data_IF_212101137838
#
_entry.id   IF_212101137838
#
_cell.length_a   1.000
_cell.length_b   1.000
_cell.length_c   1.000
_cell.angle_alpha   90.00
_cell.angle_beta   90.00
_cell.angle_gamma   90.00
#
_symmetry.space_group_name_H-M   'P 1'
#
loop_
_entity.id
_entity.type
_entity.pdbx_description
1 polymer ?
#
# COMPACT_ATOMS: atom_id res chain seq x y z
N UNK A 1 3.58 -24.57 13.20
CA UNK A 1 2.55 -24.49 12.92
C UNK A 1 2.19 -23.24 12.31
N UNK A 2 1.28 -23.87 10.76
CA UNK A 2 1.31 -22.68 9.90
C UNK A 2 0.58 -21.31 9.87
N UNK A 3 1.21 -20.31 9.55
CA UNK A 3 1.08 -19.28 10.30
C UNK A 3 -0.74 -18.54 9.61
N UNK A 4 -1.53 -19.49 8.92
CA UNK A 4 -2.53 -19.38 8.44
C UNK A 4 -3.07 -20.56 9.63
N UNK A 5 -2.93 -21.14 9.84
CA UNK A 5 -3.94 -22.30 10.52
C UNK A 5 -4.07 -21.37 12.21
N UNK A 6 -2.89 -20.52 13.03
CA UNK A 6 -2.92 -19.73 13.82
C UNK A 6 -4.21 -18.55 14.05
N UNK A 7 -3.80 -17.75 12.95
CA UNK A 7 -5.00 -16.99 12.15
C UNK A 7 -6.54 -17.15 11.95
N UNK A 8 -6.35 -18.12 11.52
CA UNK A 8 -7.93 -19.13 11.68
C UNK A 8 -8.47 -19.13 12.87
N UNK A 9 -7.44 -19.46 13.62
CA UNK A 9 -8.45 -19.75 15.33
C UNK A 9 -8.98 -18.67 15.62
N UNK A 10 -7.75 -17.68 15.84
CA UNK A 10 -7.99 -16.25 16.23
C UNK A 10 -9.09 -15.41 15.99
N UNK A 11 -9.23 -15.73 14.34
CA UNK A 11 -10.43 -15.02 13.54
C UNK A 11 -11.56 -15.96 14.15
N UNK A 12 -11.61 -17.13 14.18
CA UNK A 12 -12.82 -17.62 14.29
C UNK A 12 -13.42 -17.10 15.99
N UNK A 13 -12.10 -17.10 16.69
CA UNK A 13 -12.83 -16.67 18.08
C UNK A 13 -13.14 -15.14 18.11
N UNK A 14 -12.65 -14.50 17.52
CA UNK A 14 -12.89 -13.22 17.71
C UNK A 14 -14.84 -12.45 16.82
N UNK A 15 -14.52 -13.49 15.49
CA UNK A 15 -15.99 -13.36 14.57
C UNK A 15 -17.03 -13.73 15.20
N UNK A 16 -17.02 -15.01 16.09
CA UNK A 16 -17.97 -15.11 17.23
C UNK A 16 -18.48 -14.65 18.40
N UNK A 17 -17.55 -13.84 18.67
CA UNK A 17 -17.99 -12.77 19.75
C UNK A 17 -18.25 -11.72 19.35
N UNK A 18 -17.94 -11.36 18.23
CA UNK A 18 -18.72 -10.17 17.55
C UNK A 18 -20.05 -10.37 16.95
N UNK A 19 -20.24 -11.55 16.36
CA UNK A 19 -21.87 -11.20 15.90
C UNK A 19 -22.77 -11.39 16.81
N UNK A 20 -22.89 -11.71 18.09
CA UNK A 20 -23.94 -11.32 18.79
C UNK A 20 -24.11 -10.14 19.36
N UNK A 21 -23.20 -9.34 19.58
CA UNK A 21 -23.30 -8.53 20.55
C UNK A 21 -22.64 -7.05 19.91
N UNK A 22 -21.94 -6.78 18.57
CA UNK A 22 -21.76 -6.28 18.10
C UNK A 22 -20.36 -4.93 18.62
N UNK A 23 -19.80 -5.72 19.81
CA UNK A 23 -19.10 -5.35 20.19
C UNK A 23 -17.71 -4.49 20.00
N UNK A 24 -17.62 -3.23 20.03
CA UNK A 24 -16.09 -2.34 19.28
C UNK A 24 -14.67 -3.33 20.24
N UNK A 25 -14.85 -3.54 21.28
CA UNK A 25 -13.63 -4.56 22.00
C UNK A 25 -13.14 -5.84 20.81
N UNK A 26 -14.37 -6.05 20.22
CA UNK A 26 -14.39 -7.20 19.40
C UNK A 26 -13.96 -6.88 17.60
N UNK A 27 -14.17 -5.33 17.27
CA UNK A 27 -14.11 -4.82 16.41
C UNK A 27 -12.25 -4.63 16.40
N UNK A 28 -12.08 -3.77 16.98
CA UNK A 28 -10.23 -3.76 17.68
C UNK A 28 -9.35 -5.21 17.55
N UNK A 29 -10.49 -6.01 18.08
CA UNK A 29 -9.64 -7.35 17.64
C UNK A 29 -9.56 -7.84 16.35
N UNK A 30 -10.58 -7.80 15.53
CA UNK A 30 -10.76 -7.67 13.79
C UNK A 30 -9.10 -7.05 13.12
N UNK A 31 -8.96 -5.40 13.67
CA UNK A 31 -8.19 -4.59 13.42
C UNK A 31 -6.54 -5.05 13.59
N UNK A 32 -6.70 -5.75 14.78
CA UNK A 32 -5.23 -6.48 15.31
C UNK A 32 -4.98 -7.81 14.45
N UNK A 33 -6.08 -8.49 14.28
CA UNK A 33 -5.92 -9.82 12.96
C UNK A 33 -5.77 -8.88 11.92
N UNK A 34 -5.96 -8.55 11.21
CA UNK A 34 -5.73 -7.64 9.95
C UNK A 34 -4.40 -6.96 9.80
N UNK A 35 -4.04 -6.43 10.88
CA UNK A 35 -2.70 -5.90 11.18
C UNK A 35 -1.41 -7.18 11.01
N UNK A 36 -1.85 -7.81 11.66
CA UNK A 36 -0.46 -9.43 12.02
C UNK A 36 -0.35 -9.61 10.56
N UNK A 37 -1.95 -10.43 10.00
CA UNK A 37 -1.63 -10.62 8.53
C UNK A 37 -0.98 -9.75 7.25
N UNK A 38 -1.44 -8.72 7.57
CA UNK A 38 -0.01 -7.99 6.99
C UNK A 38 1.29 -8.12 6.87
N UNK A 39 1.37 -7.63 8.62
CA UNK A 39 3.21 -8.26 9.41
C UNK A 39 3.36 -9.37 9.26
N UNK A 40 3.14 -10.48 8.83
CA UNK A 40 3.49 -11.72 8.39
C UNK A 40 3.31 -12.12 7.25
N UNK A 41 2.72 -11.17 6.36
CA UNK A 41 2.90 -11.53 4.91
C UNK A 41 1.21 -12.23 4.03
N UNK A 42 0.80 -12.94 5.14
CA UNK A 42 -0.51 -13.51 4.60
C UNK A 42 -1.10 -12.98 3.66
N UNK A 43 -1.86 -13.70 2.56
CA UNK A 43 -2.77 -13.27 1.31
C UNK A 43 -4.05 -12.67 1.80
N UNK A 44 -4.49 -11.82 1.32
CA UNK A 44 -5.95 -11.20 1.24
C UNK A 44 -6.87 -11.89 0.82
N UNK A 45 -6.92 -12.50 -0.06
CA UNK A 45 -7.34 -13.76 -0.75
C UNK A 45 -7.45 -15.11 0.41
N UNK A 46 -5.94 -15.61 1.27
CA UNK A 46 -6.67 -16.87 2.61
C UNK A 46 -7.24 -16.05 3.21
N UNK A 47 -7.31 -14.82 3.81
CA UNK A 47 -8.31 -14.51 4.72
C UNK A 47 -9.25 -14.15 4.15
N UNK A 48 -9.52 -13.40 3.19
CA UNK A 48 -11.01 -13.95 2.62
C UNK A 48 -11.28 -15.25 2.64
N UNK A 49 -11.02 -16.40 2.13
CA UNK A 49 -11.42 -17.85 2.04
C UNK A 49 -11.76 -18.00 3.77
N UNK A 50 -10.83 -17.86 4.49
CA UNK A 50 -11.06 -18.43 6.26
C UNK A 50 -12.29 -17.58 6.58
N UNK A 51 -12.20 -16.30 6.47
CA UNK A 51 -14.13 -15.50 6.31
C UNK A 51 -14.73 -16.57 5.96
N UNK A 52 -14.77 -16.06 5.16
CA UNK A 52 -15.97 -17.29 4.01
C UNK A 52 -16.39 -18.97 4.54
N UNK A 53 -15.27 -19.33 4.75
CA UNK A 53 -15.04 -21.18 5.77
C UNK A 53 -16.21 -20.77 7.31
N UNK A 54 -15.85 -19.84 7.91
CA UNK A 54 -15.70 -19.75 9.17
C UNK A 54 -17.88 -19.54 8.92
N UNK A 55 -18.15 -18.32 8.04
CA UNK A 55 -19.21 -17.54 8.07
C UNK A 55 -19.96 -18.89 7.23
N UNK A 56 -19.98 -19.45 6.48
CA UNK A 56 -20.52 -20.47 5.89
C UNK A 56 -21.17 -21.35 7.15
N UNK A 57 -20.06 -21.81 8.14
CA UNK A 57 -20.65 -22.57 9.48
C UNK A 57 -21.20 -21.95 10.46
N UNK A 58 -21.64 -20.40 10.74
CA UNK A 58 -22.66 -19.72 11.22
C UNK A 58 -23.76 -19.30 10.49
N UNK A 59 -24.01 -19.49 8.99
CA UNK A 59 -25.22 -19.41 8.44
C UNK A 59 -25.93 -20.84 8.64
N UNK A 60 -25.19 -22.16 8.35
CA UNK A 60 -25.75 -23.32 8.85
C UNK A 60 -26.63 -23.46 10.15
N UNK A 61 -25.99 -22.60 11.29
CA UNK A 61 -26.74 -22.66 12.52
C UNK A 61 -28.04 -21.59 13.01
N UNK A 62 -28.27 -20.73 11.61
CA UNK A 62 -28.53 -19.20 12.18
C UNK A 62 -30.03 -19.44 11.61
N UNK A 63 -31.02 -18.66 12.29
CA UNK A 63 -32.31 -19.09 11.72
C UNK A 63 -32.29 -18.55 10.92
N UNK A 64 -33.58 -18.30 10.04
CA UNK A 64 -33.35 -17.86 8.76
C UNK A 64 -34.24 -16.30 9.27
N UNK A 65 -34.83 -16.24 10.12
CA UNK A 65 -35.32 -14.54 10.71
C UNK A 65 -34.16 -13.24 11.11
N UNK A 66 -32.85 -14.66 11.42
CA UNK A 66 -31.63 -13.67 11.76
C UNK A 66 -30.59 -13.30 10.64
N UNK A 67 -30.59 -13.59 9.82
CA UNK A 67 -29.54 -14.22 8.11
C UNK A 67 -29.36 -12.68 8.05
N UNK A 68 -30.29 -11.73 7.63
CA UNK A 68 -29.85 -10.67 7.42
C UNK A 68 -28.87 -9.83 8.28
N UNK A 69 -29.58 -9.57 10.04
CA UNK A 69 -28.72 -9.54 10.41
C UNK A 69 -27.16 -9.75 11.04
N UNK A 70 -26.81 -11.25 11.29
CA UNK A 70 -25.67 -11.63 10.93
C UNK A 70 -24.91 -11.49 9.80
N UNK A 71 -25.47 -11.47 8.65
CA UNK A 71 -24.71 -11.14 7.54
C UNK A 71 -24.09 -9.68 7.39
N UNK A 72 -24.85 -9.27 7.92
CA UNK A 72 -24.49 -7.60 8.25
C UNK A 72 -23.34 -7.54 9.14
N UNK A 73 -23.38 -8.27 10.01
CA UNK A 73 -22.48 -8.07 11.18
C UNK A 73 -21.06 -8.74 10.72
N UNK A 74 -21.30 -9.79 10.18
CA UNK A 74 -20.09 -10.34 9.49
C UNK A 74 -19.67 -9.45 8.60
N UNK A 75 -20.41 -8.98 7.57
CA UNK A 75 -19.75 -8.12 6.69
C UNK A 75 -18.79 -6.63 7.12
N UNK A 76 -19.26 -6.29 8.30
CA UNK A 76 -18.44 -5.09 9.10
C UNK A 76 -17.39 -5.62 9.57
N UNK A 77 -17.38 -6.97 10.53
CA UNK A 77 -15.98 -7.56 10.76
C UNK A 77 -14.94 -7.86 9.46
N UNK A 78 -15.43 -8.27 8.73
CA UNK A 78 -14.53 -8.80 7.31
C UNK A 78 -13.77 -6.78 6.92
N UNK A 79 -14.65 -5.84 6.86
CA UNK A 79 -14.14 -4.38 6.17
C UNK A 79 -13.42 -3.92 7.38
N UNK A 80 -13.45 -4.32 8.67
CA UNK A 80 -12.66 -3.97 10.15
C UNK A 80 -10.85 -4.69 9.83
N UNK A 81 -10.95 -5.80 9.36
CA UNK A 81 -9.94 -6.41 9.22
C UNK A 81 -9.36 -6.30 7.96
N UNK A 82 -10.25 -5.98 6.49
CA UNK A 82 -9.55 -5.62 5.82
C UNK A 82 -9.09 -3.89 5.69
N UNK A 83 -9.52 -2.97 6.23
CA UNK A 83 -8.87 -1.89 6.60
C UNK A 83 -7.62 -1.94 6.65
N UNK A 84 -6.59 -2.49 7.42
CA UNK A 84 -5.75 -3.18 7.49
C UNK A 84 -4.34 -3.10 6.29
N UNK A 85 -5.58 -3.81 5.06
CA UNK A 85 -4.20 -4.21 4.03
C UNK A 85 -4.85 -2.78 2.98
N UNK A 86 -5.96 -2.47 3.05
CA UNK A 86 -5.98 -0.72 2.34
C UNK A 86 -5.07 0.10 2.62
N UNK A 87 -4.89 0.39 3.96
CA UNK A 87 -3.79 1.23 4.78
C UNK A 87 -2.69 0.47 4.45
N UNK A 88 -1.92 -0.91 4.44
CA UNK A 88 -0.88 -1.47 4.14
C UNK A 88 -0.11 -1.03 2.26
N UNK A 89 -1.53 -1.21 1.26
CA UNK A 89 -1.87 -1.09 0.04
C UNK A 89 -1.24 0.60 -0.29
N UNK A 90 -2.31 1.58 0.47
CA UNK A 90 -1.86 3.07 0.04
C UNK A 90 -0.23 3.59 0.98
N UNK A 91 0.35 2.76 1.57
CA UNK A 91 1.67 3.59 2.34
C UNK A 91 2.84 3.47 1.19
N UNK A 92 2.28 2.09 1.01
CA UNK A 92 3.17 1.12 -0.49
C UNK A 92 3.41 2.37 -1.54
N UNK A 93 2.25 2.16 -2.24
CA UNK A 93 2.00 2.88 -2.89
C UNK A 93 2.64 4.49 -3.39
N UNK A 94 2.38 5.36 -1.83
CA UNK A 94 2.64 6.70 -1.77
C UNK A 94 4.20 6.61 -1.92
N UNK A 95 4.56 5.37 -0.64
CA UNK A 95 5.91 5.44 -0.53
C UNK A 95 6.81 4.99 -2.25
N UNK A 96 6.95 4.63 -2.72
CA UNK A 96 6.81 4.76 -4.39
C UNK A 96 6.75 5.58 -5.13
N UNK A 97 5.62 6.90 -5.17
CA UNK A 97 5.33 7.81 -5.83
C UNK A 97 6.94 8.43 -5.36
N UNK A 98 6.46 9.02 -3.72
CA UNK A 98 7.79 9.57 -3.76
C UNK A 98 9.30 9.27 -3.97
N UNK A 99 9.65 7.80 -4.13
CA UNK A 99 11.08 7.55 -4.52
C UNK A 99 11.09 7.81 -6.29
N UNK A 100 10.05 8.21 -6.91
CA UNK A 100 10.02 8.15 -8.08
C UNK A 100 10.39 9.81 -8.28
N UNK A 101 10.05 10.67 -7.96
CA UNK A 101 9.73 12.43 -7.55
C UNK A 101 11.26 12.44 -7.58
N UNK A 102 11.75 12.31 -6.35
CA UNK A 102 13.37 11.95 -5.97
C UNK A 102 14.24 11.80 -6.95
N UNK A 103 13.83 10.55 -7.77
CA UNK A 103 14.51 10.53 -9.51
C UNK A 103 14.19 11.72 -10.46
N UNK A 104 14.27 12.58 -10.30
CA UNK A 104 13.62 13.96 -11.04
C UNK A 104 15.39 13.70 -12.39
N UNK A 105 15.21 14.69 -13.44
CA UNK A 105 16.31 14.87 -13.98
C UNK A 105 17.46 14.64 -13.53
N UNK A 106 18.27 13.84 -13.50
CA UNK A 106 20.17 14.39 -13.29
C UNK A 106 20.41 16.00 -14.50
N UNK A 107 20.93 16.37 -13.44
CA UNK A 107 21.63 17.80 -14.08
C UNK A 107 22.39 17.43 -15.11
N UNK A 108 22.49 17.47 -16.46
CA UNK A 108 23.46 17.02 -17.35
C UNK A 108 24.13 17.16 -17.31
N UNK A 109 25.18 16.13 -17.06
CA UNK A 109 26.96 16.20 -17.45
C UNK A 109 27.08 17.31 -18.48
N UNK A 110 27.48 18.76 -17.98
CA UNK A 110 27.78 19.83 -18.75
C UNK A 110 29.38 19.71 -19.17
N UNK A 111 29.44 19.24 -20.34
CA UNK A 111 30.41 19.12 -20.79
C UNK A 111 30.35 20.18 -21.76
N UNK A 112 30.58 21.33 -21.39
CA UNK A 112 31.05 22.76 -21.93
C UNK A 112 32.02 23.04 -23.10
N UNK A 113 31.58 22.60 -23.77
CA UNK A 113 32.84 22.77 -25.15
C UNK A 113 33.38 24.28 -25.11
N UNK A 114 34.42 24.44 -25.18
CA UNK A 114 35.46 25.78 -24.98
C UNK A 114 34.83 26.59 -26.32
N UNK A 115 34.40 27.73 -26.00
CA UNK A 115 34.06 28.96 -27.15
C UNK A 115 35.02 29.40 -27.68
N UNK A 116 35.25 29.27 -29.17
CA UNK A 116 36.21 29.66 -29.91
C UNK A 116 36.38 31.28 -29.40
N UNK A 117 37.55 31.65 -30.11
CA UNK A 117 37.82 33.58 -29.44
C UNK A 117 37.79 34.08 -30.66
N UNK A 118 37.11 34.56 -31.04
CA UNK A 118 37.60 35.72 -32.35
C UNK A 118 38.55 36.41 -31.90
N UNK A 119 40.06 36.50 -32.80
CA UNK A 119 41.17 37.03 -32.79
C UNK A 119 41.00 38.62 -33.59
N UNK A 120 40.79 39.61 -32.80
CA UNK A 120 40.83 40.76 -33.55
C UNK A 120 42.03 41.54 -33.59
N UNK A 121 43.07 41.57 -34.40
CA UNK A 121 44.12 41.79 -34.24
C UNK A 121 44.93 43.04 -34.90
N UNK A 122 44.60 44.16 -34.70
CA UNK A 122 44.81 45.14 -35.64
C UNK A 122 46.19 45.31 -36.45
N UNK A 123 46.06 45.40 -37.82
CA UNK A 123 47.20 45.61 -38.64
C UNK A 123 46.76 47.38 -38.84
N UNK A 124 47.67 47.84 -37.91
CA UNK A 124 48.25 49.31 -37.87
C UNK A 124 48.72 49.72 -39.63
N UNK A 125 48.56 50.79 -40.34
CA UNK A 125 49.47 50.91 -41.38
C UNK A 125 50.71 51.86 -40.81
N UNK A 126 51.23 51.45 -41.62
CA UNK A 126 52.90 52.91 -42.02
C UNK A 126 53.40 52.65 -43.12
N UNK A 127 53.99 54.18 -43.78
CA UNK A 127 54.04 54.26 -45.13
C UNK A 127 55.14 53.70 -45.50
N UNK A 128 55.82 54.44 -46.73
CA UNK A 128 55.77 54.93 -48.09
C UNK A 128 56.61 54.67 -49.58
N UNK A 129 56.39 54.83 -50.25
CA UNK A 129 57.34 54.84 -51.37
C UNK A 129 58.65 54.34 -51.99
N UNK A 130 58.56 53.94 -53.60
CA UNK A 130 59.36 54.77 -54.40
C UNK A 130 59.55 53.71 -55.55
N UNK A 131 59.40 54.71 -56.98
CA UNK A 131 59.65 54.72 -57.94
C UNK A 131 58.73 53.60 -58.92
#
# INVERSE_FOLDING_TARGET
MDELDVLTKDYRVAFLHYLPRREEAALHRAYELGRSAVAEGLSILELARVHHEIFLEVLRETPPAELPEVATAASEFLLEVLATFDMAQRAFLEGHAAARDDQGPRPGSGIRAPRPEARDGAARGSAPGLA
#
